data_IF_899452202234
#
_entry.id   IF_899452202234
#
_cell.length_a   1.000
_cell.length_b   1.000
_cell.length_c   1.000
_cell.angle_alpha   90.00
_cell.angle_beta   90.00
_cell.angle_gamma   90.00
#
_symmetry.space_group_name_H-M   'P 1'
#
loop_
_entity.id
_entity.type
_entity.pdbx_description
1 polymer ?
#
# COMPACT_ATOMS: atom_id res chain seq x y z
N UNK A 1 -1.20 42.80 25.89
CA UNK A 1 -0.96 40.91 26.02
C UNK A 1 -1.43 40.72 25.22
N UNK A 2 0.05 39.83 24.49
CA UNK A 2 0.02 38.92 22.91
C UNK A 2 -0.63 37.65 22.83
N UNK A 3 -1.57 37.40 22.59
CA UNK A 3 -2.32 36.25 22.04
C UNK A 3 -1.82 35.26 21.28
N UNK A 4 -0.48 34.64 21.55
CA UNK A 4 0.01 33.10 21.01
C UNK A 4 -0.91 32.66 20.15
N UNK A 5 -1.04 32.35 19.16
CA UNK A 5 -1.90 31.89 18.42
C UNK A 5 -1.12 30.51 18.08
N UNK A 6 -1.39 29.05 18.91
CA UNK A 6 -0.64 27.94 18.80
C UNK A 6 -1.31 28.00 17.34
N UNK A 7 0.07 26.91 16.67
CA UNK A 7 -0.56 26.47 14.86
C UNK A 7 -1.42 25.42 15.62
N UNK A 8 -2.33 25.12 15.12
CA UNK A 8 -3.06 23.46 15.52
C UNK A 8 -1.75 22.54 15.49
N UNK A 9 -1.64 21.67 16.26
CA UNK A 9 -1.17 21.00 16.58
C UNK A 9 -1.53 19.36 15.94
N UNK A 10 -0.73 18.69 14.68
CA UNK A 10 -1.63 17.61 14.44
C UNK A 10 -1.06 16.00 15.44
N UNK A 11 -1.94 16.20 15.87
CA UNK A 11 -2.57 15.32 17.25
C UNK A 11 -2.45 13.28 17.18
N UNK A 12 -3.43 13.39 15.96
CA UNK A 12 -3.99 11.69 15.71
C UNK A 12 -2.65 10.71 15.84
N UNK A 13 -2.90 9.47 15.43
CA UNK A 13 -2.47 8.63 15.21
C UNK A 13 -2.76 7.36 14.53
N UNK A 14 -2.07 6.40 13.58
CA UNK A 14 -2.91 5.24 13.50
C UNK A 14 -1.77 4.43 13.45
N UNK A 15 -2.37 3.20 14.21
CA UNK A 15 -1.41 2.26 14.31
C UNK A 15 -1.88 0.90 13.85
N UNK A 16 -1.15 -0.28 14.33
CA UNK A 16 -1.21 -1.57 14.34
C UNK A 16 -1.00 -2.09 15.36
N UNK A 17 -2.05 -3.49 15.77
CA UNK A 17 -1.55 -3.95 17.07
C UNK A 17 -1.83 -5.30 16.74
N UNK A 18 -1.30 -6.46 16.89
CA UNK A 18 0.17 -5.97 17.39
C UNK A 18 1.15 -4.93 16.16
N UNK A 19 1.93 -4.94 16.44
CA UNK A 19 2.96 -4.33 15.54
C UNK A 19 3.94 -5.21 15.00
N UNK A 20 3.97 -6.35 15.70
CA UNK A 20 5.04 -7.36 15.12
C UNK A 20 4.13 -8.52 15.12
N UNK A 21 4.61 -9.69 13.83
CA UNK A 21 3.68 -10.90 13.93
C UNK A 21 4.43 -12.01 13.67
N UNK A 22 4.64 -13.44 13.75
CA UNK A 22 4.55 -14.17 12.78
C UNK A 22 3.91 -15.50 12.56
N UNK A 23 3.27 -15.72 11.24
CA UNK A 23 2.78 -16.72 10.82
C UNK A 23 3.58 -17.75 10.09
N UNK A 24 2.50 -19.23 10.11
CA UNK A 24 2.87 -19.52 8.89
C UNK A 24 2.35 -19.67 7.87
N UNK A 25 3.28 -19.77 6.60
CA UNK A 25 2.53 -19.51 5.27
C UNK A 25 1.42 -20.76 4.87
N UNK A 26 -0.12 -19.57 4.03
CA UNK A 26 -1.38 -20.03 4.32
C UNK A 26 -2.03 -19.98 5.33
N UNK A 27 -1.85 -19.60 6.44
CA UNK A 27 -2.47 -18.85 8.17
C UNK A 27 -2.99 -17.74 7.33
N UNK A 28 -3.88 -17.55 8.35
CA UNK A 28 -4.75 -16.33 8.43
C UNK A 28 -4.99 -15.55 9.78
N UNK A 29 -4.26 -14.22 9.99
CA UNK A 29 -5.05 -13.50 11.15
C UNK A 29 -5.29 -12.74 11.33
N UNK A 30 -5.65 -12.00 12.05
CA UNK A 30 -6.22 -10.51 12.69
C UNK A 30 -5.80 -9.50 13.34
N UNK A 31 -5.20 -8.50 12.65
CA UNK A 31 -4.43 -7.35 13.17
C UNK A 31 -5.25 -6.40 13.64
N UNK A 32 -5.44 -5.33 14.97
CA UNK A 32 -6.58 -4.64 15.02
C UNK A 32 -6.04 -3.12 14.55
N UNK A 33 -6.62 -2.55 14.12
CA UNK A 33 -5.98 -0.76 14.02
C UNK A 33 -6.55 0.35 14.64
N UNK A 34 -5.79 0.97 15.47
CA UNK A 34 -5.94 1.29 16.21
C UNK A 34 -5.88 2.84 16.23
N UNK A 35 -7.03 3.44 16.61
CA UNK A 35 -6.77 5.41 16.15
C UNK A 35 -6.38 5.74 18.05
N UNK A 36 -5.27 6.44 17.58
CA UNK A 36 -5.38 7.81 19.29
C UNK A 36 -5.77 9.08 18.50
N UNK A 37 -7.29 9.42 18.90
CA UNK A 37 -6.99 10.65 19.01
C UNK A 37 -6.17 11.89 19.20
N UNK A 38 -5.18 11.29 20.61
CA UNK A 38 -4.36 12.50 21.15
C UNK A 38 -5.42 13.75 22.18
N UNK A 39 -6.27 13.52 21.86
CA UNK A 39 -7.66 14.54 22.75
C UNK A 39 -8.67 15.41 21.08
N UNK A 40 -8.33 15.11 20.40
CA UNK A 40 -8.53 15.60 18.95
C UNK A 40 -10.03 15.01 19.27
N UNK A 41 -11.43 15.45 18.24
CA UNK A 41 -12.35 15.27 18.34
C UNK A 41 -12.36 14.72 16.71
N UNK A 42 -12.28 13.12 16.77
CA UNK A 42 -12.12 12.86 15.59
C UNK A 42 -14.00 12.33 15.00
N UNK A 43 -14.31 12.61 13.55
CA UNK A 43 -15.17 13.05 13.26
C UNK A 43 -15.27 11.55 12.07
N UNK A 44 -14.23 11.32 11.89
CA UNK A 44 -13.78 10.55 10.57
C UNK A 44 -12.34 9.90 10.15
N UNK A 45 -12.31 8.57 9.48
CA UNK A 45 -10.81 8.53 9.04
C UNK A 45 -11.17 7.82 7.25
N UNK A 46 -9.92 8.71 6.82
CA UNK A 46 -9.60 7.82 5.58
C UNK A 46 -8.30 6.91 5.43
N UNK A 47 -8.58 5.61 5.19
CA UNK A 47 -7.31 5.00 5.53
C UNK A 47 -7.06 4.14 4.18
N UNK A 48 -5.67 4.23 3.72
CA UNK A 48 -5.12 4.11 2.33
C UNK A 48 -4.15 2.99 3.41
N UNK A 49 -4.15 1.18 2.58
CA UNK A 49 -3.25 0.49 3.14
C UNK A 49 -2.13 -0.05 2.01
N UNK A 50 -1.26 -0.08 2.11
CA UNK A 50 -0.32 -0.69 1.05
C UNK A 50 0.45 -2.16 1.83
N UNK A 51 1.17 -2.98 0.83
CA UNK A 51 1.79 -4.14 1.34
C UNK A 51 2.34 -5.07 0.53
N UNK A 52 3.30 -6.04 0.37
CA UNK A 52 3.89 -6.18 -0.71
C UNK A 52 3.17 -8.01 -1.27
N UNK A 53 2.34 -7.51 -2.41
CA UNK A 53 1.15 -8.56 -2.57
C UNK A 53 1.92 -10.24 -2.85
N UNK A 54 3.38 -9.73 -2.81
CA UNK A 54 4.12 -11.11 -3.00
C UNK A 54 3.72 -12.39 -1.65
N UNK A 55 4.28 -11.45 -0.66
CA UNK A 55 3.88 -12.14 0.82
C UNK A 55 2.71 -12.13 1.13
N UNK A 56 2.01 -10.74 1.23
CA UNK A 56 1.04 -10.56 2.16
C UNK A 56 -0.32 -10.96 1.10
N UNK A 57 -1.89 -11.06 1.67
CA UNK A 57 -2.82 -11.05 0.95
C UNK A 57 -3.51 -10.64 2.37
N UNK A 58 -4.34 -9.53 1.80
CA UNK A 58 -5.88 -9.30 3.15
C UNK A 58 -7.05 -9.63 2.59
N UNK A 59 -7.67 -10.72 3.41
CA UNK A 59 -8.73 -11.35 3.61
C UNK A 59 -10.00 -10.85 3.49
N UNK A 60 -10.24 -9.76 4.39
CA UNK A 60 -11.33 -9.23 4.89
C UNK A 60 -10.66 -7.70 6.30
N UNK A 61 -11.58 -6.90 5.91
CA UNK A 61 -11.54 -6.05 6.73
C UNK A 61 -12.75 -5.31 7.33
N UNK A 62 -12.83 -5.97 8.85
CA UNK A 62 -13.92 -5.52 9.64
C UNK A 62 -13.63 -4.35 10.00
N UNK A 63 -15.23 -2.84 10.13
CA UNK A 63 -15.18 -2.16 11.30
C UNK A 63 -15.11 -2.90 12.83
N UNK A 64 -15.02 -2.16 13.43
CA UNK A 64 -15.39 -2.30 14.91
C UNK A 64 -16.82 -1.12 15.07
N UNK A 65 -17.76 -1.01 16.62
CA UNK A 65 -18.57 -0.02 17.01
C UNK A 65 -18.45 1.15 16.64
N UNK A 66 -16.80 1.47 17.24
CA UNK A 66 -16.43 2.85 17.08
C UNK A 66 -16.67 3.80 15.82
N UNK A 67 -17.09 3.62 14.70
CA UNK A 67 -17.66 3.97 13.91
C UNK A 67 -19.07 3.56 13.37
N UNK A 68 -19.88 4.25 13.42
CA UNK A 68 -21.70 3.15 12.87
C UNK A 68 -21.53 3.00 11.39
N UNK A 69 -20.49 3.97 10.84
CA UNK A 69 -20.63 4.01 9.23
C UNK A 69 -19.02 3.69 8.35
N UNK A 70 -19.45 2.68 7.45
CA UNK A 70 -17.54 2.30 7.16
C UNK A 70 -18.46 2.57 5.35
N UNK A 71 -17.36 2.86 4.71
CA UNK A 71 -17.39 3.66 3.02
C UNK A 71 -16.15 2.76 2.57
N UNK A 72 -16.70 2.69 1.26
CA UNK A 72 -15.27 2.73 0.06
C UNK A 72 -14.69 1.44 0.55
N UNK A 73 -14.89 0.33 0.98
CA UNK A 73 -13.66 -0.47 1.22
C UNK A 73 -13.25 -1.29 0.09
N UNK A 74 -12.07 -1.19 -0.43
CA UNK A 74 -11.93 -1.94 -1.56
C UNK A 74 -10.22 -2.60 -1.29
N UNK A 75 -10.41 -4.05 -1.59
CA UNK A 75 -8.82 -4.44 -1.79
C UNK A 75 -8.55 -4.96 -2.81
N UNK A 76 -7.46 -4.34 -2.90
CA UNK A 76 -6.69 -5.11 -4.40
C UNK A 76 -5.40 -5.92 -3.97
N UNK A 77 -5.70 -7.27 -3.79
CA UNK A 77 -4.58 -8.24 -3.38
C UNK A 77 -3.37 -8.09 -4.95
N UNK A 78 -4.21 -7.91 -5.93
CA UNK A 78 -3.26 -7.95 -7.00
C UNK A 78 -1.75 -6.78 -7.11
N UNK A 79 -2.49 -5.45 -6.34
CA UNK A 79 -1.62 -3.92 -6.75
C UNK A 79 -0.88 -4.07 -4.98
N UNK A 80 -1.00 -4.76 -4.13
CA UNK A 80 -1.30 -4.86 -3.11
C UNK A 80 -1.37 -3.33 -2.31
N UNK A 81 -2.45 -2.92 -2.32
CA UNK A 81 -3.24 -1.64 -2.20
C UNK A 81 -4.97 -2.30 -1.66
N UNK A 82 -5.37 -1.05 -0.31
CA UNK A 82 -6.61 -1.59 0.40
C UNK A 82 -6.95 -0.09 0.72
N UNK A 83 -8.43 0.46 0.29
CA UNK A 83 -8.51 2.08 1.19
C UNK A 83 -9.80 1.63 1.62
N UNK A 84 -10.33 1.89 2.17
CA UNK A 84 -11.45 2.28 2.93
C UNK A 84 -11.58 3.77 4.23
N UNK A 85 -12.86 4.40 4.38
CA UNK A 85 -13.19 5.27 5.15
C UNK A 85 -14.06 5.12 6.52
N UNK A 86 -13.74 5.39 7.37
CA UNK A 86 -14.08 4.89 8.95
C UNK A 86 -15.26 6.63 8.96
N UNK A 87 -16.78 6.68 9.72
CA UNK A 87 -17.28 8.34 9.75
C UNK A 87 -18.69 7.95 10.63
N UNK A 88 -18.25 9.02 11.65
CA UNK A 88 -19.46 9.38 12.26
C UNK A 88 -20.71 10.12 11.77
N UNK A 89 -21.82 10.18 12.37
CA UNK A 89 -23.08 11.01 12.07
C UNK A 89 -22.31 12.40 12.34
N UNK A 90 -22.95 13.14 11.60
CA UNK A 90 -22.74 14.22 11.89
C UNK A 90 -22.68 14.67 13.49
N UNK A 91 -21.90 15.38 14.20
CA UNK A 91 -22.59 16.18 15.17
C UNK A 91 -21.55 14.73 16.64
N UNK A 92 -21.15 13.48 16.45
CA UNK A 92 -20.94 12.80 17.10
C UNK A 92 -19.26 12.65 16.84
N UNK A 93 -18.78 12.35 17.70
CA UNK A 93 -17.16 12.27 17.85
C UNK A 93 -16.61 11.19 18.30
N UNK A 94 -15.07 10.52 18.01
CA UNK A 94 -14.33 10.01 18.57
C UNK A 94 -13.49 10.59 19.33
N UNK A 95 -12.68 10.42 20.84
CA UNK A 95 -12.22 11.21 21.41
C UNK A 95 -11.11 10.01 22.32
N UNK A 96 -11.67 8.92 22.82
CA UNK A 96 -10.87 7.54 23.04
C UNK A 96 -9.87 7.11 22.55
N UNK A 97 -8.70 6.46 22.98
CA UNK A 97 -7.86 5.87 22.23
C UNK A 97 -8.63 4.34 21.85
N UNK A 98 -8.47 3.92 20.71
CA UNK A 98 -9.55 2.78 20.23
C UNK A 98 -9.71 1.98 19.30
N UNK A 99 -10.15 0.47 19.54
CA UNK A 99 -9.89 0.05 17.59
C UNK A 99 -11.05 0.29 17.01
N UNK A 100 -10.55 0.97 15.95
CA UNK A 100 -11.28 0.82 14.79
C UNK A 100 -11.78 0.22 13.75
N UNK A 101 -10.59 -1.01 13.65
CA UNK A 101 -11.25 -1.51 12.90
C UNK A 101 -10.08 -3.34 12.68
N UNK A 102 -10.52 -4.54 12.09
CA UNK A 102 -9.81 -5.28 12.26
C UNK A 102 -9.44 -5.99 10.87
N UNK A 103 -7.92 -6.52 10.87
CA UNK A 103 -7.54 -6.47 9.15
C UNK A 103 -7.27 -7.88 9.15
N UNK A 104 -8.01 -8.85 8.31
CA UNK A 104 -7.43 -10.50 8.41
C UNK A 104 -6.33 -10.49 7.27
N UNK A 105 -5.32 -10.62 7.67
CA UNK A 105 -4.20 -10.55 6.93
C UNK A 105 -3.31 -12.48 6.60
N UNK A 106 -3.14 -12.56 5.37
CA UNK A 106 -2.60 -14.10 5.30
C UNK A 106 -1.09 -14.10 4.55
N UNK A 107 -0.55 -14.94 5.33
CA UNK A 107 0.92 -14.92 4.55
C UNK A 107 1.01 -16.01 3.38
N UNK A 108 0.89 -15.47 2.61
CA UNK A 108 1.30 -16.20 0.50
C UNK A 108 2.49 -16.77 0.48
N UNK A 109 4.11 -16.35 0.99
CA UNK A 109 4.72 -17.06 0.67
C UNK A 109 6.17 -16.32 1.90
N UNK A 110 7.25 -17.65 2.46
CA UNK A 110 8.08 -17.08 3.22
C UNK A 110 8.94 -15.99 2.91
N UNK A 111 9.12 -15.43 4.07
CA UNK A 111 9.82 -13.89 3.98
C UNK A 111 10.50 -13.69 5.84
N UNK A 112 11.52 -13.02 5.64
CA UNK A 112 11.93 -12.63 7.05
C UNK A 112 11.09 -11.18 7.93
N UNK A 113 10.78 -10.65 6.88
CA UNK A 113 10.08 -9.29 6.91
C UNK A 113 9.33 -8.76 5.40
N UNK A 114 7.94 -8.41 6.42
CA UNK A 114 7.26 -7.62 5.13
C UNK A 114 6.55 -6.67 5.99
N UNK A 115 6.20 -5.56 5.45
CA UNK A 115 5.24 -4.99 5.82
C UNK A 115 3.62 -4.52 5.75
N UNK A 116 3.14 -4.21 6.30
CA UNK A 116 1.78 -4.10 6.11
C UNK A 116 1.52 -2.25 6.12
N UNK A 117 1.80 -1.49 5.70
CA UNK A 117 2.12 -0.46 6.05
C UNK A 117 0.99 0.86 5.57
N UNK A 118 0.46 2.31 6.43
CA UNK A 118 -0.37 3.14 5.82
C UNK A 118 -0.11 4.15 4.92
N UNK A 119 -0.45 4.12 3.79
CA UNK A 119 0.16 4.95 2.47
C UNK A 119 -0.24 6.25 3.79
N UNK A 120 0.63 7.47 3.88
CA UNK A 120 0.82 8.10 4.67
C UNK A 120 1.99 9.75 4.08
N UNK A 121 1.73 10.76 3.78
CA UNK A 121 2.62 11.43 3.13
C UNK A 121 2.81 13.07 4.13
N UNK A 122 1.69 12.70 5.49
CA UNK A 122 1.55 14.08 6.03
C UNK A 122 0.52 14.80 5.77
N UNK A 123 0.22 15.67 6.77
CA UNK A 123 -1.47 16.05 7.07
C UNK A 123 -2.24 16.99 5.83
N UNK A 124 -0.81 17.24 4.70
CA UNK A 124 -1.41 17.89 3.78
C UNK A 124 -1.70 16.76 2.69
N UNK A 125 -1.77 16.15 2.62
CA UNK A 125 -2.28 15.06 1.38
C UNK A 125 -3.71 14.73 1.43
N UNK A 126 -4.44 14.56 0.44
CA UNK A 126 -5.67 14.35 0.58
C UNK A 126 -6.16 12.52 0.00
N UNK A 127 -4.95 12.31 -0.54
CA UNK A 127 -4.59 10.52 -1.54
C UNK A 127 -4.18 9.92 -0.39
N UNK A 128 -3.82 9.97 0.57
CA UNK A 128 -3.18 8.94 1.67
C UNK A 128 -4.40 8.65 3.07
N UNK A 129 -3.57 8.19 3.78
CA UNK A 129 -3.66 8.08 5.29
C UNK A 129 -4.14 9.11 5.57
N UNK A 130 -5.85 9.51 6.21
CA UNK A 130 -5.82 10.76 7.03
C UNK A 130 -7.01 10.33 8.46
N UNK A 131 -6.86 11.64 9.31
CA UNK A 131 -7.65 11.44 10.23
C UNK A 131 -8.44 12.59 10.65
N UNK A 132 -9.47 12.90 10.53
CA UNK A 132 -10.47 14.20 10.34
C UNK A 132 -11.08 14.08 11.34
N UNK A 133 -10.69 15.89 11.81
CA UNK A 133 -11.78 16.69 12.69
C UNK A 133 -13.28 16.80 12.05
N UNK A 134 -13.91 17.75 12.83
CA UNK A 134 -14.91 18.71 12.65
C UNK A 134 -14.34 19.67 10.74
N UNK A 135 -15.63 19.94 10.03
CA UNK A 135 -15.32 20.93 9.10
C UNK A 135 -13.95 20.46 7.88
N UNK A 136 -13.83 19.13 8.23
CA UNK A 136 -12.54 18.19 7.38
C UNK A 136 -11.39 18.80 7.18
N UNK A 137 -10.75 18.77 8.42
CA UNK A 137 -9.53 19.11 8.53
C UNK A 137 -9.08 18.02 8.95
N UNK A 138 -7.69 17.63 7.94
CA UNK A 138 -6.65 16.37 8.80
C UNK A 138 -6.14 17.08 9.94
N UNK A 139 -5.74 16.20 11.10
CA UNK A 139 -5.09 15.81 11.87
C UNK A 139 -4.03 15.07 12.50
N UNK A 140 -4.24 13.78 11.31
CA UNK A 140 -2.94 12.59 11.13
C UNK A 140 -1.80 13.06 11.15
N UNK A 141 -0.92 12.77 12.73
CA UNK A 141 0.42 13.40 13.04
C UNK A 141 1.11 11.90 12.58
N UNK A 142 0.91 10.73 12.50
CA UNK A 142 1.49 9.81 12.51
C UNK A 142 0.76 8.14 12.00
N UNK A 143 1.11 7.55 11.18
CA UNK A 143 1.32 6.17 10.82
C UNK A 143 1.96 5.39 10.77
N UNK A 144 1.83 4.31 11.90
CA UNK A 144 2.64 3.32 12.24
C UNK A 144 1.88 1.45 11.68
N UNK A 145 2.94 1.36 11.06
CA UNK A 145 2.90 -0.20 10.10
C UNK A 145 3.01 -1.27 10.57
N UNK A 146 2.38 -2.24 10.29
CA UNK A 146 2.83 -3.37 10.61
C UNK A 146 3.68 -4.25 10.40
N UNK A 147 4.51 -4.60 10.94
CA UNK A 147 5.79 -5.95 10.44
C UNK A 147 5.62 -7.27 10.51
N UNK A 148 5.84 -8.04 9.63
CA UNK A 148 4.87 -9.74 9.62
C UNK A 148 6.44 -10.34 8.96
N UNK A 149 6.57 -11.54 9.59
CA UNK A 149 7.73 -12.78 9.31
C UNK A 149 6.51 -13.88 8.82
N UNK A 150 6.71 -14.77 7.78
CA UNK A 150 6.31 -15.59 7.41
C UNK A 150 7.18 -16.70 7.56
N UNK A 151 6.60 -17.76 8.01
CA UNK A 151 7.10 -19.03 8.10
C UNK A 151 6.96 -20.31 7.42
N UNK A 152 7.75 -20.97 6.69
CA UNK A 152 7.65 -21.97 5.76
C UNK A 152 6.37 -22.79 6.68
N UNK A 153 5.53 -23.72 6.23
CA UNK A 153 4.99 -24.56 6.56
C UNK A 153 5.74 -25.99 7.31
N UNK A 154 5.89 -26.15 8.40
CA UNK A 154 6.47 -27.52 9.06
C UNK A 154 6.69 -28.52 7.81
N UNK A 155 7.42 -29.12 7.75
CA UNK A 155 7.42 -30.49 7.04
C UNK A 155 7.29 -30.08 5.36
N UNK A 156 6.93 -29.15 4.89
CA UNK A 156 7.58 -28.72 3.49
C UNK A 156 8.98 -28.57 3.13
N UNK A 157 9.74 -29.50 2.80
CA UNK A 157 10.60 -29.64 2.08
C UNK A 157 10.74 -28.85 0.81
N UNK A 158 11.81 -27.52 1.13
CA UNK A 158 11.86 -27.07 0.30
C UNK A 158 12.64 -27.89 -0.93
N UNK A 159 12.03 -28.42 -2.18
CA UNK A 159 12.88 -28.89 -3.38
C UNK A 159 13.80 -27.54 -3.43
N UNK A 160 14.62 -28.01 -3.48
CA UNK A 160 16.05 -27.25 -3.92
C UNK A 160 16.02 -28.11 -4.82
N UNK A 161 15.79 -27.37 -6.52
CA UNK A 161 15.75 -28.04 -7.77
C UNK A 161 17.58 -27.03 -7.96
N UNK A 162 18.30 -28.81 -7.50
CA UNK A 162 19.86 -28.50 -7.78
C UNK A 162 20.02 -29.24 -9.21
N UNK A 163 19.38 -28.40 -10.17
CA UNK A 163 19.56 -28.82 -11.51
C UNK A 163 21.43 -28.68 -11.85
N UNK A 164 22.15 -29.66 -10.94
CA UNK A 164 23.82 -29.85 -11.28
C UNK A 164 23.59 -30.54 -12.52
N UNK A 165 23.82 -29.42 -14.08
CA UNK A 165 24.52 -29.76 -15.25
C UNK A 165 26.20 -30.35 -14.95
N UNK A 166 25.76 -31.44 -14.79
CA UNK A 166 27.03 -32.65 -15.36
C UNK A 166 26.76 -32.00 -16.59
N UNK A 167 27.74 -31.99 -17.58
CA UNK A 167 28.43 -31.90 -18.48
C UNK A 167 28.95 -33.42 -18.59
N UNK A 168 28.06 -34.42 -18.99
CA UNK A 168 28.66 -35.48 -19.39
C UNK A 168 29.55 -35.17 -20.79
N UNK A 169 30.80 -35.34 -20.46
CA UNK A 169 31.39 -35.01 -21.97
C UNK A 169 32.38 -36.90 -21.88
N UNK A 170 31.43 -37.80 -22.49
CA UNK A 170 32.10 -39.26 -23.04
C UNK A 170 33.25 -39.01 -23.18
N UNK A 171 34.26 -39.60 -22.45
CA UNK A 171 35.42 -39.74 -23.19
C UNK A 171 36.10 -41.68 -22.47
N UNK A 172 35.24 -42.32 -23.05
CA UNK A 172 36.55 -43.87 -22.93
C UNK A 172 37.88 -44.01 -22.90
N UNK A 173 38.46 -44.82 -21.96
CA UNK A 173 39.57 -45.32 -21.82
C UNK A 173 39.09 -46.15 -20.49
N UNK A 174 39.66 -47.74 -20.97
CA UNK A 174 40.39 -49.04 -20.46
C UNK A 174 40.77 -49.17 -19.24
N UNK A 175 40.38 -50.37 -18.05
CA UNK A 175 40.84 -51.12 -17.27
C UNK A 175 41.72 -50.54 -16.53
N UNK A 176 42.34 -50.62 -15.29
CA UNK A 176 43.18 -51.48 -14.47
C UNK A 176 43.21 -51.78 -13.31
N UNK A 177 43.05 -52.81 -12.67
CA UNK A 177 42.62 -53.04 -11.41
C UNK A 177 43.52 -52.98 -10.76
N UNK A 178 43.56 -52.39 -9.28
CA UNK A 178 44.42 -52.57 -8.17
C UNK A 178 43.82 -52.41 -7.25
N UNK A 179 43.29 -53.52 -6.15
CA UNK A 179 43.32 -53.37 -4.57
C UNK A 179 44.14 -52.37 -3.81
N UNK A 180 43.18 -51.25 -2.99
CA UNK A 180 44.19 -51.02 -1.87
C UNK A 180 42.90 -50.58 -0.68
N UNK A 181 42.89 -51.15 0.04
CA UNK A 181 42.51 -50.71 1.88
C UNK A 181 42.46 -49.53 2.07
N UNK A 182 41.76 -48.47 2.93
CA UNK A 182 42.09 -47.35 3.25
C UNK A 182 40.61 -46.71 3.73
N UNK A 183 40.76 -46.18 4.78
CA UNK A 183 40.29 -44.87 5.24
C UNK A 183 38.77 -44.01 5.09
N UNK A 184 37.91 -44.82 6.23
CA UNK A 184 36.72 -43.72 6.50
C UNK A 184 36.90 -42.78 7.09
N UNK A 185 36.92 -41.36 6.52
CA UNK A 185 37.20 -40.18 6.95
C UNK A 185 35.58 -39.51 7.09
N UNK A 186 35.38 -39.24 8.07
CA UNK A 186 34.03 -38.76 8.52
C UNK A 186 33.91 -37.66 8.29
N UNK A 187 33.51 -36.51 7.10
CA UNK A 187 33.09 -35.47 6.60
C UNK A 187 31.95 -34.82 7.66
N UNK A 188 32.08 -33.99 8.51
CA UNK A 188 31.17 -32.83 9.01
C UNK A 188 31.18 -31.71 8.10
N UNK A 189 30.40 -32.20 7.39
CA UNK A 189 29.12 -30.99 7.03
C UNK A 189 28.78 -30.15 7.68
N UNK A 190 29.38 -28.81 7.90
CA UNK A 190 29.70 -27.75 8.58
C UNK A 190 28.34 -27.16 7.97
N UNK A 191 27.17 -26.58 8.40
CA UNK A 191 26.19 -26.01 7.97
C UNK A 191 26.43 -24.44 8.53
N UNK A 192 26.83 -23.39 8.14
CA UNK A 192 27.32 -22.30 8.21
C UNK A 192 25.40 -21.87 8.45
N UNK A 193 25.06 -21.65 9.25
CA UNK A 193 23.21 -20.68 9.75
C UNK A 193 24.23 -19.38 9.73
N UNK A 194 23.95 -18.73 8.79
CA UNK A 194 24.25 -17.30 8.65
C UNK A 194 23.20 -16.74 9.27
N UNK A 195 23.39 -16.30 10.93
CA UNK A 195 22.92 -15.68 11.89
C UNK A 195 22.28 -14.29 11.85
N UNK A 196 21.58 -13.58 11.21
CA UNK A 196 21.49 -12.51 10.75
C UNK A 196 20.71 -11.69 11.40
N UNK A 197 21.86 -10.95 12.65
CA UNK A 197 21.11 -10.10 13.49
C UNK A 197 20.17 -8.96 12.98
N UNK A 198 19.09 -8.60 13.27
CA UNK A 198 18.08 -8.21 13.13
C UNK A 198 18.41 -6.72 13.57
N UNK A 199 18.45 -5.61 12.45
CA UNK A 199 19.00 -4.39 12.94
C UNK A 199 18.45 -3.63 13.69
N UNK A 200 18.96 -2.59 14.59
CA UNK A 200 17.84 -1.82 15.86
C UNK A 200 16.56 -1.13 15.65
N UNK A 201 15.63 -1.51 16.01
CA UNK A 201 14.41 -1.09 15.50
C UNK A 201 14.40 0.60 15.80
N UNK A 202 14.27 1.40 14.73
CA UNK A 202 14.27 2.61 14.55
C UNK A 202 14.34 3.32 13.36
N UNK A 203 14.61 2.23 12.02
CA UNK A 203 14.97 2.95 11.01
C UNK A 203 13.46 2.86 10.39
N UNK A 204 13.20 3.72 9.82
CA UNK A 204 12.39 4.61 9.01
C UNK A 204 12.79 4.29 7.59
N UNK A 205 12.18 3.14 7.19
CA UNK A 205 12.56 2.65 5.95
C UNK A 205 12.39 3.36 4.61
N UNK A 206 13.23 3.75 4.39
CA UNK A 206 13.38 4.82 2.89
C UNK A 206 13.70 4.16 2.33
N UNK A 207 11.89 4.54 1.10
CA UNK A 207 12.23 3.23 0.11
C UNK A 207 13.24 4.55 -0.85
N UNK A 208 13.89 3.69 -1.67
CA UNK A 208 14.30 4.52 -2.81
C UNK A 208 13.46 4.84 -3.93
N UNK A 209 13.06 6.24 -4.23
CA UNK A 209 12.73 7.05 -5.18
C UNK A 209 13.24 5.75 -6.44
N UNK A 210 11.63 4.98 -7.10
CA UNK A 210 11.60 4.22 -8.12
C UNK A 210 12.62 5.16 -8.86
N UNK A 211 13.74 4.82 -9.19
CA UNK A 211 14.89 5.45 -10.40
C UNK A 211 13.83 5.07 -11.76
N UNK A 212 13.66 5.98 -12.67
CA UNK A 212 12.81 5.90 -13.83
C UNK A 212 13.68 5.21 -14.49
N UNK A 213 14.34 4.18 -14.80
CA UNK A 213 15.01 3.15 -16.30
C UNK A 213 14.01 3.88 -17.04
N UNK A 214 14.22 4.59 -18.03
CA UNK A 214 13.98 4.43 -19.43
C UNK A 214 14.24 3.89 -20.05
N UNK A 215 14.05 2.72 -20.19
CA UNK A 215 14.78 1.62 -21.49
C UNK A 215 14.91 2.54 -22.66
N UNK A 216 15.62 2.54 -23.73
CA UNK A 216 16.06 3.61 -24.61
C UNK A 216 15.86 2.32 -25.38
N UNK A 217 14.69 1.86 -26.16
CA UNK A 217 14.41 1.08 -27.27
C UNK A 217 15.66 2.45 -28.41
N UNK A 218 16.53 1.50 -28.54
CA UNK A 218 17.26 2.02 -29.64
C UNK A 218 16.64 1.41 -31.14
N UNK A 219 15.52 2.42 -31.68
CA UNK A 219 15.27 2.11 -33.46
C UNK A 219 16.66 2.55 -33.60
N UNK A 220 17.46 1.51 -34.49
CA UNK A 220 18.47 2.15 -35.75
C UNK A 220 17.36 2.42 -36.96
N UNK A 221 17.49 3.40 -37.64
CA UNK A 221 17.70 3.45 -38.85
C UNK A 221 18.92 3.47 -39.92
N UNK A 222 19.20 2.91 -40.63
CA UNK A 222 20.23 3.10 -41.51
C UNK A 222 20.10 3.68 -42.62
N UNK A 223 20.82 4.55 -42.93
CA UNK A 223 21.38 4.94 -44.11
C UNK A 223 22.50 6.12 -44.32
N UNK A 224 23.46 6.04 -45.44
CA UNK A 224 24.12 6.75 -45.31
C UNK A 224 23.82 8.07 -46.13
N UNK A 225 24.47 9.28 -46.04
CA UNK A 225 25.00 10.02 -47.07
C UNK A 225 25.79 11.17 -46.56
N UNK A 226 27.23 11.03 -47.67
CA UNK A 226 28.46 11.80 -46.65
C UNK A 226 27.90 13.42 -47.52
N UNK A 227 28.93 14.34 -46.44
CA UNK A 227 29.26 15.50 -47.22
C UNK A 227 30.24 16.57 -45.80
N UNK A 228 31.62 16.55 -46.24
CA UNK A 228 32.19 17.49 -45.80
C UNK A 228 31.83 19.11 -45.61
N UNK A 229 32.54 19.81 -44.11
CA UNK A 229 32.74 21.15 -44.42
C UNK A 229 32.54 22.03 -42.79
N UNK A 230 33.69 22.20 -42.68
CA UNK A 230 34.02 23.53 -41.65
C UNK A 230 34.01 23.46 -40.25
N UNK A 231 34.98 23.35 -39.77
CA UNK A 231 35.62 23.87 -38.18
C UNK A 231 35.21 25.06 -37.92
N UNK A 232 34.32 25.40 -36.77
CA UNK A 232 34.37 26.74 -36.29
C UNK A 232 33.32 27.34 -35.18
N UNK A 233 33.25 28.05 -33.99
CA UNK A 233 32.67 27.88 -32.91
C UNK A 233 32.15 28.02 -31.50
N UNK A 234 32.59 27.94 -30.59
CA UNK A 234 31.89 28.09 -29.69
C UNK A 234 30.84 28.71 -29.10
N UNK A 235 29.87 28.17 -27.98
CA UNK A 235 29.07 28.53 -27.62
C UNK A 235 27.36 27.91 -27.47
N UNK A 236 27.07 27.68 -26.35
CA UNK A 236 25.45 27.09 -26.64
C UNK A 236 25.41 25.86 -25.48
N UNK A 237 25.22 26.91 -24.40
CA UNK A 237 24.27 26.07 -22.68
C UNK A 237 22.79 25.73 -23.42
N UNK A 238 22.86 24.59 -23.53
CA UNK A 238 21.26 23.98 -24.05
C UNK A 238 20.63 23.76 -22.61
N UNK A 239 19.56 24.18 -22.29
CA UNK A 239 18.32 24.34 -20.88
C UNK A 239 18.01 23.03 -21.24
N UNK A 240 17.60 21.93 -19.99
CA UNK A 240 16.92 20.89 -20.27
C UNK A 240 15.70 21.49 -20.36
N UNK A 241 15.00 20.61 -21.70
CA UNK A 241 13.58 20.71 -22.53
C UNK A 241 12.88 19.68 -21.22
N UNK A 242 12.05 20.71 -20.25
CA UNK A 242 11.12 20.27 -19.48
C UNK A 242 10.19 18.96 -19.71
N UNK A 243 10.05 17.77 -19.37
CA UNK A 243 9.00 16.61 -19.24
C UNK A 243 7.98 16.86 -19.71
N UNK A 244 7.30 16.84 -21.04
CA UNK A 244 6.16 17.48 -21.38
C UNK A 244 4.88 15.75 -20.75
N UNK A 245 4.20 16.40 -19.28
CA UNK A 245 3.41 14.48 -19.00
C UNK A 245 2.21 15.02 -19.82
N UNK A 246 2.14 13.60 -20.18
CA UNK A 246 1.04 13.23 -21.12
C UNK A 246 -0.36 13.26 -20.27
N UNK A 247 -0.37 12.80 -18.97
CA UNK A 247 -1.33 12.83 -18.55
C UNK A 247 -2.25 14.72 -18.06
N UNK A 248 -1.69 15.50 -18.85
CA UNK A 248 -2.11 16.79 -18.22
C UNK A 248 -3.56 17.14 -18.93
N UNK A 249 -3.40 16.16 -20.50
CA UNK A 249 -5.18 16.43 -21.12
C UNK A 249 -6.46 15.72 -21.07
N UNK A 250 -6.35 15.26 -19.84
CA UNK A 250 -7.35 14.54 -19.48
C UNK A 250 -8.44 14.97 -18.05
N UNK A 251 -7.41 16.00 -17.52
CA UNK A 251 -8.44 16.17 -15.66
C UNK A 251 -9.87 16.92 -16.26
N UNK A 252 -9.72 17.77 -17.41
CA UNK A 252 -11.13 18.10 -17.57
C UNK A 252 -12.44 17.46 -17.68
N UNK A 253 -12.20 16.03 -18.07
CA UNK A 253 -12.88 14.92 -18.81
C UNK A 253 -13.45 14.35 -16.96
N UNK A 254 -12.95 14.12 -16.42
CA UNK A 254 -12.94 13.41 -15.07
C UNK A 254 -13.81 14.74 -14.21
N UNK A 255 -13.56 16.08 -14.30
CA UNK A 255 -14.32 16.83 -13.76
C UNK A 255 -15.69 17.84 -13.88
N UNK A 256 -16.60 17.17 -15.49
CA UNK A 256 -17.13 16.94 -16.41
C UNK A 256 -18.44 16.20 -15.91
N UNK A 257 -17.64 15.39 -15.52
CA UNK A 257 -18.47 13.68 -15.43
C UNK A 257 -18.78 14.02 -14.06
N UNK A 258 -18.09 14.27 -13.32
CA UNK A 258 -18.64 14.77 -11.40
C UNK A 258 -19.04 15.72 -11.41
N UNK A 259 -19.27 17.32 -12.02
CA UNK A 259 -20.23 17.53 -12.04
C UNK A 259 -21.69 17.29 -12.37
N UNK A 260 -21.42 16.73 -13.60
CA UNK A 260 -22.72 15.79 -14.17
C UNK A 260 -23.78 14.65 -13.28
N UNK A 261 -22.70 14.12 -12.82
CA UNK A 261 -23.31 13.28 -11.32
C UNK A 261 -23.72 13.39 -10.34
N UNK A 262 -23.15 15.18 -9.83
CA UNK A 262 -23.96 15.77 -8.56
C UNK A 262 -25.02 16.24 -9.17
N UNK A 263 -25.31 16.61 -10.32
CA UNK A 263 -26.90 17.58 -10.81
C UNK A 263 -27.67 16.35 -11.08
N UNK A 264 -27.59 15.49 -11.33
CA UNK A 264 -28.51 14.03 -11.68
C UNK A 264 -28.88 14.29 -10.29
N UNK A 265 -28.17 13.71 -9.25
CA UNK A 265 -27.86 13.42 -7.69
C UNK A 265 -28.89 14.20 -7.01
N UNK A 266 -28.74 15.29 -7.52
CA UNK A 266 -29.60 16.84 -6.78
C UNK A 266 -31.24 16.69 -7.29
N UNK A 267 -31.43 16.79 -8.93
CA UNK A 267 -32.45 16.23 -9.15
C UNK A 267 -33.51 15.21 -8.68
N UNK A 268 -32.99 14.05 -8.80
CA UNK A 268 -33.24 13.08 -7.86
C UNK A 268 -33.55 13.04 -6.43
N UNK A 269 -33.04 13.82 -5.73
CA UNK A 269 -33.00 14.32 -4.12
C UNK A 269 -34.46 15.38 -4.37
N UNK A 270 -34.88 16.09 -5.50
CA UNK A 270 -35.45 17.33 -5.90
C UNK A 270 -36.56 16.48 -5.64
N UNK A 271 -36.35 15.49 -6.81
CA UNK A 271 -38.27 14.67 -7.08
C UNK A 271 -38.64 13.92 -5.66
N UNK A 272 -37.63 13.22 -5.29
CA UNK A 272 -38.03 12.41 -4.06
C UNK A 272 -38.77 13.54 -3.02
N UNK A 273 -38.55 14.56 -2.65
CA UNK A 273 -38.84 15.57 -1.87
C UNK A 273 -40.08 15.81 -2.31
N UNK A 274 -40.13 16.46 -3.39
CA UNK A 274 -41.66 16.64 -3.94
C UNK A 274 -42.56 15.73 -3.98
N UNK A 275 -42.49 14.21 -4.08
CA UNK A 275 -43.16 13.21 -4.06
C UNK A 275 -42.98 12.89 -2.64
N UNK A 276 -42.52 13.16 -1.70
CA UNK A 276 -43.27 12.86 -0.23
C UNK A 276 -44.24 13.87 0.23
N UNK A 277 -43.60 15.18 -0.35
CA UNK A 277 -44.72 15.97 0.26
C UNK A 277 -46.38 15.95 -0.49
N UNK A 278 -46.04 15.67 -1.70
CA UNK A 278 -47.77 14.79 -2.27
C UNK A 278 -48.32 14.14 -2.03
N UNK A 279 -47.38 13.33 -0.99
CA UNK A 279 -47.63 11.74 -0.36
C UNK A 279 -48.86 12.31 0.89
N UNK A 280 -47.81 13.03 1.58
CA UNK A 280 -48.43 13.92 2.84
C UNK A 280 -49.61 14.64 2.83
N UNK A 281 -49.44 15.68 1.47
CA UNK A 281 -51.19 16.16 1.27
C UNK A 281 -52.15 15.37 0.42
N UNK A 282 -51.62 14.10 0.27
CA UNK A 282 -52.88 13.41 -0.15
C UNK A 282 -53.49 12.47 0.80
N UNK A 283 -52.83 12.21 2.51
CA UNK A 283 -52.94 11.34 3.05
C UNK A 283 -54.44 12.26 4.19
N UNK A 284 -53.76 13.77 4.30
CA UNK A 284 -54.23 14.83 5.02
C UNK A 284 -55.87 14.89 4.46
N UNK A 285 -55.97 15.31 2.95
CA UNK A 285 -57.11 15.03 2.42
C UNK A 285 -58.07 13.97 2.82
N UNK A 286 -58.04 12.82 2.75
CA UNK A 286 -58.32 11.24 2.99
C UNK A 286 -59.43 11.70 4.50
N UNK A 287 -58.60 12.26 5.52
CA UNK A 287 -59.11 12.40 7.12
C UNK A 287 -60.08 13.31 7.21
N UNK A 288 -60.03 14.13 6.20
CA UNK A 288 -60.91 15.18 6.73
C UNK A 288 -62.66 15.33 5.84
N UNK A 289 -62.79 14.03 5.31
CA UNK A 289 -63.84 13.52 4.43
C UNK A 289 -64.55 12.87 4.95
#
# INVERSE_FOLDING_TARGET
MFLVHAKPVQAARLLFSPETMSLTQGETVSVGLLLDPEGEAIIGTDVFLQFDPRFLELAKIEKTNTFPNQYALTINNQTGRAKFALVHPLGSYTRAYTKIAEVFVKGKSPVSSTVLAFNFTGATSTNDSNVVVDKGRDVLRQAQGAVFTINPVPGASQSVDNTSNTDDTDSDSTDIASDTEGEVAGGTTTTNVAITVPPPSGQVLSFPEASNTTIALTNEPDNQDSTLGKPGAAGGLSSPVAPVNPFAKNQGIGLLLLLVGLVLTYIVIRLVRAYLKRKEESLASDVSA
#
